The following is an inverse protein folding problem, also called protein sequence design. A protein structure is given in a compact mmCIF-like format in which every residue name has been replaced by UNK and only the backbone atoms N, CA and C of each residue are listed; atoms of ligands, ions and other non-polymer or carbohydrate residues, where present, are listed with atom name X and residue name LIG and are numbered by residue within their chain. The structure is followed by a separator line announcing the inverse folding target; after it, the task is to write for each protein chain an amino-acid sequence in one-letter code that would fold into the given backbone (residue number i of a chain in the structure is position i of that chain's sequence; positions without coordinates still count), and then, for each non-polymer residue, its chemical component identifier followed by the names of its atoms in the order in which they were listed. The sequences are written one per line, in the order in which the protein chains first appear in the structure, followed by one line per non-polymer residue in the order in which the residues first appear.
data_IF_234233169953
#
_entry.id   IF_234233169953
#
_cell.length_a   1.000
_cell.length_b   1.000
_cell.length_c   1.000
_cell.angle_alpha   90.00
_cell.angle_beta   90.00
_cell.angle_gamma   90.00
#
_symmetry.space_group_name_H-M   'P 1'
#
loop_
_entity.id
_entity.type
_entity.pdbx_description
1 polymer ?
#
# COMPACT_ATOMS: atom_id res chain seq x y z
N UNK A 1 -16.45 5.25 -6.03
CA UNK A 1 -15.21 6.03 -4.68
C UNK A 1 -15.49 6.30 -4.08
N UNK A 2 -15.86 6.50 -2.78
CA UNK A 2 -16.49 8.49 -1.96
C UNK A 2 -15.33 8.22 -1.05
N UNK A 3 -14.58 9.33 -0.78
CA UNK A 3 -13.69 10.05 -0.58
C UNK A 3 -14.51 10.43 1.18
N UNK A 4 -14.67 9.76 1.79
CA UNK A 4 -15.71 10.53 3.19
C UNK A 4 -14.82 10.96 4.52
N UNK A 5 -13.49 10.76 4.07
CA UNK A 5 -11.85 11.12 5.23
C UNK A 5 -12.16 12.61 5.30
N UNK A 6 -13.46 13.67 5.08
CA UNK A 6 -12.86 14.47 4.67
C UNK A 6 -12.37 15.58 6.00
N UNK A 7 -12.69 15.24 7.38
CA UNK A 7 -12.07 15.81 8.57
C UNK A 7 -10.76 15.36 8.87
N UNK A 8 -9.99 14.48 8.54
CA UNK A 8 -8.90 14.36 8.59
C UNK A 8 -7.63 15.04 7.79
N UNK A 9 -6.28 15.85 8.24
CA UNK A 9 -5.64 15.98 7.94
C UNK A 9 -4.88 15.25 6.45
N UNK A 10 -4.66 16.16 5.51
CA UNK A 10 -4.38 15.63 4.00
C UNK A 10 -3.38 14.53 3.92
N UNK A 11 -2.31 14.76 5.02
CA UNK A 11 -1.06 13.78 5.38
C UNK A 11 -1.92 12.28 5.62
N UNK A 12 -3.24 12.79 6.94
CA UNK A 12 -3.34 10.89 6.86
C UNK A 12 -4.54 10.73 5.83
N UNK A 13 -5.23 11.28 5.37
CA UNK A 13 -6.06 10.78 3.84
C UNK A 13 -4.66 10.17 3.24
N UNK A 14 -4.33 10.65 2.42
CA UNK A 14 -3.32 10.35 1.68
C UNK A 14 -2.66 8.95 1.98
N UNK A 15 -2.24 8.99 3.71
CA UNK A 15 -1.80 7.83 4.17
C UNK A 15 -2.76 6.94 3.85
N UNK A 16 -3.98 7.03 4.05
CA UNK A 16 -5.27 5.89 3.85
C UNK A 16 -5.11 5.52 2.90
N UNK A 17 -4.89 6.27 1.98
CA UNK A 17 -5.55 6.17 0.62
C UNK A 17 -4.64 5.17 0.05
N UNK A 18 -2.90 5.33 0.12
CA UNK A 18 -1.39 4.39 0.25
C UNK A 18 -1.80 3.08 0.74
N UNK A 19 -2.35 3.07 1.99
CA UNK A 19 -2.46 1.84 2.84
C UNK A 19 -3.75 0.80 1.92
N UNK A 20 -4.35 1.58 1.34
CA UNK A 20 -5.71 0.65 0.66
C UNK A 20 -5.00 0.45 -0.53
N UNK A 21 -4.48 1.43 -1.57
CA UNK A 21 -4.21 0.54 -2.78
C UNK A 21 -2.61 -0.40 -2.51
N UNK A 22 -2.21 -0.11 -1.73
CA UNK A 22 -0.95 -1.48 -0.93
C UNK A 22 -1.48 -2.81 -0.78
N UNK A 23 -2.39 -2.75 -0.02
CA UNK A 23 -3.17 -3.93 0.57
C UNK A 23 -4.05 -4.37 -0.42
N UNK A 24 -5.01 -3.57 -1.41
CA UNK A 24 -5.46 -4.48 -2.59
C UNK A 24 -4.72 -4.72 -3.94
N UNK A 25 -3.63 -4.15 -3.55
CA UNK A 25 -2.64 -4.70 -4.67
C UNK A 25 -2.21 -6.70 -4.12
N UNK A 26 -1.44 -6.17 -3.04
CA UNK A 26 -0.71 -7.44 -2.35
C UNK A 26 -1.71 -8.64 -2.03
N UNK A 27 -3.31 -8.44 -1.73
CA UNK A 27 -4.66 -9.13 -1.92
C UNK A 27 -4.53 -9.97 -3.42
N UNK A 28 -4.70 -8.94 -3.96
CA UNK A 28 -4.27 -9.81 -5.14
C UNK A 28 -3.63 -10.60 -6.16
N UNK A 29 -2.39 -10.61 -5.67
CA UNK A 29 -1.18 -11.71 -5.70
C UNK A 29 -1.20 -12.36 -4.49
N UNK A 30 -1.37 -12.50 -3.71
CA UNK A 30 -1.19 -13.43 -2.44
C UNK A 30 -0.20 -12.97 -1.87
N UNK A 31 0.58 -14.15 -0.94
CA UNK A 31 1.90 -14.89 -0.30
C UNK A 31 2.99 -15.09 -1.28
N UNK A 32 2.19 -15.85 -3.06
CA UNK A 32 3.46 -16.45 -2.77
C UNK A 32 5.08 -15.80 -3.15
N UNK A 33 5.84 -16.00 -3.33
CA UNK A 33 7.47 -15.58 -2.96
C UNK A 33 7.65 -14.25 -3.79
N UNK A 34 7.38 -14.46 -4.49
CA UNK A 34 7.68 -13.01 -5.70
C UNK A 34 6.27 -11.85 -5.92
N UNK A 35 5.15 -12.50 -4.84
CA UNK A 35 3.91 -11.23 -5.36
C UNK A 35 4.73 -10.06 -4.45
N UNK A 36 5.47 -9.68 -3.33
CA UNK A 36 5.94 -8.07 -3.31
C UNK A 36 6.91 -7.40 -3.65
N UNK A 37 7.71 -8.31 -4.90
CA UNK A 37 8.51 -7.82 -6.11
C UNK A 37 7.43 -7.38 -7.43
N UNK A 38 6.41 -8.18 -8.05
CA UNK A 38 5.32 -7.31 -8.59
C UNK A 38 4.57 -6.46 -8.72
N UNK A 39 3.83 -6.35 -7.28
CA UNK A 39 3.46 -5.48 -6.08
C UNK A 39 4.45 -3.63 -6.28
N UNK A 40 5.87 -4.30 -5.98
CA UNK A 40 6.79 -3.10 -6.34
C UNK A 40 6.34 -2.33 -7.69
N UNK A 41 7.21 -3.38 -8.48
CA UNK A 41 7.01 -2.78 -9.75
C UNK A 41 6.02 -2.40 -10.51
N UNK A 42 4.82 -2.86 -9.91
CA UNK A 42 3.14 -2.42 -10.46
C UNK A 42 2.92 -1.41 -10.23
N UNK A 43 3.07 -0.57 -8.43
CA UNK A 43 3.36 0.30 -8.37
C UNK A 43 4.14 1.51 -8.86
N UNK A 44 5.30 1.11 -9.24
CA UNK A 44 6.44 1.80 -10.04
C UNK A 44 7.96 2.47 -8.74
N UNK A 45 7.46 1.46 -7.52
CA UNK A 45 8.58 1.13 -6.34
C UNK A 45 9.69 0.48 -6.38
N UNK A 46 10.82 0.61 -6.02
CA UNK A 46 11.61 -0.17 -5.18
C UNK A 46 11.36 -1.20 -4.55
N UNK A 47 11.52 -2.29 -4.41
CA UNK A 47 11.59 -3.19 -3.31
C UNK A 47 11.18 -2.52 -1.63
N UNK A 48 12.81 -1.98 -1.28
CA UNK A 48 12.97 -1.64 -0.31
C UNK A 48 12.07 -0.56 0.03
N UNK A 49 11.47 0.48 -0.74
CA UNK A 49 10.63 1.26 -0.47
C UNK A 49 9.08 1.09 -0.03
N UNK A 50 8.73 -0.26 -0.94
CA UNK A 50 7.55 -0.96 -0.60
C UNK A 50 7.90 -1.88 0.52
N UNK A 51 8.83 -2.15 1.07
CA UNK A 51 8.85 -2.91 2.23
C UNK A 51 8.97 -1.45 3.36
N UNK A 52 9.71 -0.99 3.50
CA UNK A 52 9.51 0.73 4.00
C UNK A 52 7.79 1.09 4.65
N UNK A 53 7.08 1.43 3.28
CA UNK A 53 6.09 1.43 3.04
C UNK A 53 5.13 0.42 4.32
N UNK A 54 5.68 -0.76 3.71
CA UNK A 54 4.34 -1.81 4.70
C UNK A 54 4.57 -1.96 6.35
N UNK A 55 6.01 -1.43 6.58
CA UNK A 55 6.01 -1.15 7.89
C UNK A 55 5.84 0.17 8.69
N UNK A 56 5.73 1.39 7.88
CA UNK A 56 4.95 2.63 8.34
C UNK A 56 3.40 2.31 8.69
N UNK A 57 2.66 1.94 7.28
CA UNK A 57 1.19 1.45 7.29
C UNK A 57 1.07 0.78 8.16
N UNK A 58 1.43 -0.28 9.17
CA UNK A 58 1.05 -1.04 9.42
C UNK A 58 0.49 -2.54 8.65
N UNK A 59 0.85 -2.55 7.53
CA UNK A 59 0.32 -3.93 6.63
C UNK A 59 1.23 -4.99 6.60
N UNK A 60 0.98 -5.70 7.10
CA UNK A 60 0.58 -7.37 7.36
C UNK A 60 0.73 -8.65 6.76
N UNK A 61 1.16 -8.97 5.59
CA UNK A 61 0.85 -9.61 4.18
C UNK A 61 1.91 -10.92 4.14
#
# INVERSE_FOLDING_TARGET
MKFQDTNLPLSEQVKRYEKEIITRKLKKYGSSGNAKDTVAKELGLSRATLYRKLTELDINV
#
